data_IF_330283356291
#
_entry.id   IF_330283356291
#
_cell.length_a   1.000
_cell.length_b   1.000
_cell.length_c   1.000
_cell.angle_alpha   90.00
_cell.angle_beta   90.00
_cell.angle_gamma   90.00
#
_symmetry.space_group_name_H-M   'P 1'
#
loop_
_entity.id
_entity.type
_entity.pdbx_description
1 polymer ?
#
# COMPACT_ATOMS: atom_id res chain seq x y z
N UNK A 1 -27.14 -4.61 -14.83
CA UNK A 1 -25.91 -5.04 -15.10
C UNK A 1 -25.37 -3.71 -15.79
N UNK A 2 -24.83 -3.24 -14.84
CA UNK A 2 -23.79 -2.06 -15.71
C UNK A 2 -23.04 -2.41 -17.05
N UNK A 3 -22.96 -2.02 -17.95
CA UNK A 3 -22.28 -1.96 -19.06
C UNK A 3 -21.70 -1.20 -19.07
N UNK A 4 -20.60 -1.04 -18.05
CA UNK A 4 -19.60 -0.25 -17.95
C UNK A 4 -18.39 -0.62 -19.86
N UNK A 5 -19.03 0.12 -21.13
CA UNK A 5 -17.87 -0.28 -21.74
C UNK A 5 -16.66 0.34 -21.48
N UNK A 6 -15.82 -0.52 -21.60
CA UNK A 6 -14.09 -0.24 -21.36
C UNK A 6 -13.65 1.37 -22.01
N UNK A 7 -14.31 1.68 -22.82
CA UNK A 7 -13.99 3.01 -24.18
C UNK A 7 -14.73 3.80 -23.03
N UNK A 8 -15.29 3.74 -22.24
CA UNK A 8 -15.99 5.28 -21.50
C UNK A 8 -15.14 5.52 -20.53
N UNK A 9 -13.93 3.91 -19.56
CA UNK A 9 -13.68 4.41 -17.93
C UNK A 9 -12.12 5.52 -18.55
N UNK A 10 -11.60 3.88 -19.95
CA UNK A 10 -9.88 4.82 -20.31
C UNK A 10 -10.40 6.50 -20.70
N UNK A 11 -11.44 6.62 -21.35
CA UNK A 11 -11.67 8.23 -21.28
C UNK A 11 -11.70 8.55 -20.44
N UNK A 12 -12.47 8.29 -19.67
CA UNK A 12 -12.81 9.10 -17.92
C UNK A 12 -11.30 9.15 -17.08
N UNK A 13 -10.41 8.21 -17.54
CA UNK A 13 -9.30 8.48 -16.71
C UNK A 13 -8.34 9.50 -17.75
N UNK A 14 -8.48 9.48 -18.81
CA UNK A 14 -7.67 10.34 -19.97
C UNK A 14 -8.12 12.02 -19.69
N UNK A 15 -9.35 12.09 -19.43
CA UNK A 15 -10.02 13.19 -18.99
C UNK A 15 -9.91 13.76 -18.03
N UNK A 16 -9.36 12.80 -16.90
CA UNK A 16 -9.27 13.23 -15.29
C UNK A 16 -7.60 13.68 -15.38
N UNK A 17 -6.65 13.02 -15.93
CA UNK A 17 -5.46 13.65 -16.38
C UNK A 17 -5.03 14.52 -17.11
N UNK A 18 -5.90 14.65 -18.07
CA UNK A 18 -6.11 16.04 -19.01
C UNK A 18 -6.60 17.25 -17.91
N UNK A 19 -7.56 16.93 -17.25
CA UNK A 19 -7.98 18.47 -16.70
C UNK A 19 -7.23 18.44 -15.17
N UNK A 20 -5.83 17.80 -15.14
CA UNK A 20 -5.40 17.81 -13.25
C UNK A 20 -4.70 19.42 -13.45
N UNK A 21 -4.60 20.14 -12.09
CA UNK A 21 -3.77 21.33 -12.44
C UNK A 21 -2.05 21.01 -12.54
N UNK A 22 -1.63 21.55 -14.06
CA UNK A 22 0.12 21.20 -14.47
C UNK A 22 0.54 22.07 -13.76
N UNK A 23 0.65 23.33 -12.81
CA UNK A 23 1.39 23.93 -12.11
C UNK A 23 1.77 23.74 -10.95
N UNK A 24 1.14 22.60 -10.65
CA UNK A 24 1.22 22.26 -9.21
C UNK A 24 2.99 21.26 -9.39
N UNK A 25 4.28 22.65 -8.94
CA UNK A 25 5.28 21.45 -8.44
C UNK A 25 5.00 21.33 -7.17
N UNK A 26 5.34 20.35 -6.64
CA UNK A 26 5.64 20.16 -4.99
C UNK A 26 7.07 19.89 -4.98
N UNK A 27 7.40 20.43 -3.61
CA UNK A 27 8.73 19.97 -3.34
C UNK A 27 8.82 18.67 -2.57
N UNK A 28 7.58 18.06 -3.08
CA UNK A 28 7.26 16.48 -2.52
C UNK A 28 8.46 15.26 -3.49
N UNK A 29 9.29 16.15 -5.04
CA UNK A 29 9.80 15.10 -5.06
C UNK A 29 11.19 14.74 -4.44
N UNK A 30 11.69 16.35 -3.78
CA UNK A 30 12.47 16.30 -3.10
C UNK A 30 12.94 15.46 -1.90
N UNK A 31 11.44 15.88 -0.71
CA UNK A 31 10.88 15.26 0.09
C UNK A 31 11.12 14.02 -0.08
N UNK A 32 10.37 13.02 -1.11
CA UNK A 32 10.42 11.41 -1.85
C UNK A 32 11.84 10.81 -1.73
N UNK A 33 12.57 12.28 -2.88
CA UNK A 33 14.12 11.38 -2.54
C UNK A 33 15.03 11.13 -1.29
N UNK A 34 14.76 12.49 -0.71
CA UNK A 34 15.11 12.07 1.08
C UNK A 34 14.82 11.46 2.10
N UNK A 35 13.33 10.70 1.74
CA UNK A 35 12.92 9.82 2.23
C UNK A 35 13.41 8.22 1.97
N UNK A 36 13.33 8.53 0.24
CA UNK A 36 13.60 7.04 -0.10
C UNK A 36 15.24 6.81 0.10
N UNK A 37 15.73 7.60 0.09
CA UNK A 37 17.77 7.41 0.53
C UNK A 37 17.26 6.59 1.88
N UNK A 38 16.66 7.24 2.90
CA UNK A 38 16.86 7.44 4.33
C UNK A 38 16.08 6.22 4.81
N UNK A 39 14.89 5.32 3.48
CA UNK A 39 14.91 3.80 3.90
C UNK A 39 16.05 3.13 3.23
N UNK A 40 16.64 3.55 2.46
CA UNK A 40 17.09 2.80 1.57
C UNK A 40 19.07 2.75 2.80
N UNK A 41 19.09 3.79 3.46
CA UNK A 41 20.20 3.40 4.24
C UNK A 41 19.45 2.41 5.72
N UNK A 42 17.95 2.73 6.02
CA UNK A 42 17.49 1.96 6.66
C UNK A 42 17.87 0.54 7.17
N UNK A 43 17.23 -0.16 5.84
CA UNK A 43 17.46 -1.17 5.09
C UNK A 43 18.69 -1.79 5.55
N UNK A 44 19.40 -0.79 4.76
CA UNK A 44 21.21 -1.95 4.91
C UNK A 44 21.48 -1.84 6.17
N UNK A 45 21.21 -0.83 6.93
CA UNK A 45 21.51 -1.27 8.57
C UNK A 45 20.52 -2.13 9.15
N UNK A 46 19.72 -2.46 8.56
CA UNK A 46 18.38 -3.65 9.49
C UNK A 46 19.26 -4.98 8.72
N UNK A 47 20.14 -4.89 7.57
CA UNK A 47 20.55 -6.32 7.10
C UNK A 47 22.06 -6.52 7.75
N UNK A 48 22.37 -5.97 8.54
CA UNK A 48 23.74 -5.66 9.40
C UNK A 48 23.94 -5.85 11.01
N UNK A 49 23.29 -4.96 11.53
CA UNK A 49 22.41 -5.14 13.05
C UNK A 49 21.51 -5.82 13.21
N UNK A 50 22.05 -6.91 13.94
CA UNK A 50 21.71 -8.08 14.86
C UNK A 50 22.12 -7.92 16.07
N UNK A 51 21.19 -8.22 17.09
CA UNK A 51 21.64 -8.75 18.55
C UNK A 51 22.77 -10.24 18.71
N UNK A 52 23.41 -10.06 19.29
CA UNK A 52 24.58 -11.19 19.59
C UNK A 52 23.89 -12.28 19.91
N UNK A 53 24.36 -13.11 19.19
CA UNK A 53 23.90 -14.51 18.62
C UNK A 53 23.12 -14.75 18.23
N UNK A 54 22.14 -13.80 17.21
CA UNK A 54 21.41 -13.74 16.25
C UNK A 54 21.96 -14.14 15.20
N UNK A 55 20.90 -14.36 13.88
CA UNK A 55 21.15 -14.77 12.34
C UNK A 55 21.34 -13.46 12.30
N UNK A 56 22.02 -13.62 10.91
CA UNK A 56 22.42 -12.28 10.04
C UNK A 56 21.00 -12.29 9.16
N UNK A 57 20.75 -10.97 9.27
CA UNK A 57 19.36 -10.55 8.32
C UNK A 57 18.10 -10.09 9.74
N UNK A 58 18.38 -10.95 11.07
CA UNK A 58 17.70 -10.71 12.41
C UNK A 58 15.98 -10.16 11.98
N UNK A 59 16.41 -8.82 11.21
CA UNK A 59 15.44 -7.92 11.33
C UNK A 59 14.23 -8.33 10.02
N UNK A 60 14.67 -8.92 9.61
CA UNK A 60 13.61 -9.75 8.45
C UNK A 60 13.13 -10.63 8.51
N UNK A 61 13.41 -11.50 9.85
CA UNK A 61 12.97 -13.05 9.87
C UNK A 61 11.56 -12.54 11.10
N UNK A 62 12.02 -11.61 11.87
CA UNK A 62 10.76 -11.36 13.05
C UNK A 62 9.57 -10.36 12.08
N UNK A 63 8.61 -11.45 12.47
CA UNK A 63 7.16 -11.18 12.07
C UNK A 63 7.25 -9.43 12.89
N UNK A 64 7.19 -9.42 14.00
CA UNK A 64 7.71 -7.98 14.78
C UNK A 64 8.96 -7.30 14.66
N UNK A 65 9.13 -7.60 13.41
CA UNK A 65 10.84 -6.71 13.54
C UNK A 65 10.80 -5.51 13.30
N UNK A 66 12.18 -4.79 13.03
CA UNK A 66 11.87 -3.25 12.69
C UNK A 66 11.40 -2.91 11.79
N UNK A 67 11.57 -3.60 10.50
CA UNK A 67 10.58 -3.50 9.35
C UNK A 67 9.34 -3.42 9.12
N UNK A 68 8.81 -4.56 9.74
CA UNK A 68 7.28 -4.69 10.00
C UNK A 68 6.89 -3.39 11.14
N UNK A 69 7.14 -3.12 12.09
CA UNK A 69 7.00 -2.13 12.66
C UNK A 69 7.04 -0.52 11.70
N UNK A 70 8.19 -0.04 10.85
CA UNK A 70 7.86 1.11 10.48
C UNK A 70 7.24 0.75 8.99
N UNK A 71 7.03 -0.23 8.49
CA UNK A 71 5.80 -0.45 8.06
C UNK A 71 4.48 0.03 8.32
N UNK A 72 4.36 -0.56 9.32
CA UNK A 72 2.90 -0.39 10.29
C UNK A 72 2.93 0.72 10.40
N UNK A 73 3.87 1.50 10.80
CA UNK A 73 3.75 3.04 11.48
C UNK A 73 3.49 3.95 10.03
N UNK A 74 4.05 3.25 8.98
CA UNK A 74 3.98 4.16 7.71
C UNK A 74 2.73 4.07 7.08
N UNK A 75 1.94 3.03 7.26
CA UNK A 75 0.52 2.94 7.03
C UNK A 75 -0.28 3.54 7.95
N UNK A 76 -0.34 3.50 9.25
CA UNK A 76 -0.63 4.59 10.23
C UNK A 76 -0.64 5.83 9.75
N UNK A 77 0.67 6.66 9.39
CA UNK A 77 0.54 7.74 8.89
C UNK A 77 0.04 8.12 7.47
N UNK A 78 -0.05 6.89 6.92
CA UNK A 78 -0.25 7.47 5.42
C UNK A 78 -2.38 7.26 5.92
N UNK A 79 -2.64 6.03 6.35
CA UNK A 79 -3.89 6.52 7.06
C UNK A 79 -4.39 7.62 7.81
N UNK A 80 -3.60 8.32 8.48
CA UNK A 80 -4.23 9.56 9.08
C UNK A 80 -3.83 10.86 8.80
N UNK A 81 -3.04 10.81 7.70
CA UNK A 81 -3.02 11.97 6.32
C UNK A 81 -4.24 11.55 5.14
N UNK A 82 -4.51 10.63 5.22
CA UNK A 82 -6.06 10.25 4.23
C UNK A 82 -7.46 10.52 5.22
N UNK A 83 -7.55 10.77 6.33
CA UNK A 83 -8.66 10.87 7.25
C UNK A 83 -8.60 12.45 7.18
N UNK A 84 -7.09 13.48 7.96
CA UNK A 84 -6.84 14.21 7.66
C UNK A 84 -7.49 15.22 6.08
N UNK A 85 -7.29 14.30 4.89
CA UNK A 85 -7.80 14.91 3.57
C UNK A 85 -9.20 14.70 3.83
N UNK A 86 -10.11 13.65 4.35
CA UNK A 86 -11.31 13.94 4.25
C UNK A 86 -11.98 14.88 4.74
N UNK A 87 -11.38 15.10 5.85
CA UNK A 87 -12.48 16.33 7.39
C UNK A 87 -11.81 17.64 6.59
N UNK A 88 -10.76 17.60 6.18
CA UNK A 88 -10.11 19.26 5.48
C UNK A 88 -11.69 19.90 4.48
N UNK A 89 -12.03 21.16 5.46
CA UNK A 89 -13.02 21.79 4.73
C UNK A 89 -12.23 22.50 3.25
N UNK A 90 -12.40 22.12 2.48
CA UNK A 90 -11.28 22.47 0.82
C UNK A 90 -12.81 22.77 -0.06
N UNK A 91 -12.70 22.77 -1.36
CA UNK A 91 -13.45 22.76 -2.18
C UNK A 91 -13.34 21.63 -3.04
N UNK A 92 -12.84 20.55 -2.25
CA UNK A 92 -12.98 19.03 -2.70
C UNK A 92 -14.11 18.43 -3.27
N UNK A 93 -14.11 17.72 -4.51
CA UNK A 93 -15.73 17.39 -5.07
C UNK A 93 -15.74 15.88 -4.10
N UNK A 94 -16.92 16.01 -3.90
CA UNK A 94 -17.30 14.68 -3.61
C UNK A 94 -16.70 13.44 -3.64
N UNK A 95 -16.34 13.12 -4.43
CA UNK A 95 -16.02 11.86 -5.23
C UNK A 95 -14.35 12.01 -4.50
N UNK A 96 -13.70 12.79 -4.59
CA UNK A 96 -12.26 13.04 -3.78
C UNK A 96 -12.25 13.31 -1.91
N UNK A 97 -13.20 13.42 -1.40
CA UNK A 97 -13.59 12.87 -0.36
C UNK A 97 -13.61 11.63 0.14
N UNK A 98 -14.98 10.66 -0.39
CA UNK A 98 -14.89 9.54 -1.11
C UNK A 98 -13.55 8.71 -1.38
N UNK A 99 -12.79 9.22 -1.79
CA UNK A 99 -11.30 8.44 -2.19
C UNK A 99 -10.58 8.62 -1.09
N UNK A 100 -10.47 9.42 -0.30
CA UNK A 100 -9.84 10.30 1.05
C UNK A 100 -10.25 8.88 2.14
N UNK A 101 -11.59 8.43 1.83
CA UNK A 101 -12.61 7.65 2.93
C UNK A 101 -11.90 6.47 2.74
N UNK A 102 -11.95 6.02 1.81
CA UNK A 102 -12.23 4.74 1.32
C UNK A 102 -10.35 4.71 1.65
N UNK A 103 -9.51 5.39 1.45
CA UNK A 103 -7.92 4.93 1.64
C UNK A 103 -7.72 4.76 3.05
N UNK A 104 -8.38 5.75 3.85
CA UNK A 104 -7.99 5.84 5.39
C UNK A 104 -8.67 4.62 6.08
N UNK A 105 -9.92 4.28 5.65
CA UNK A 105 -10.21 3.24 6.16
C UNK A 105 -9.64 1.62 5.59
N UNK A 106 -8.76 1.61 4.33
CA UNK A 106 -7.72 0.60 3.89
C UNK A 106 -6.86 0.60 4.36
N UNK A 107 -5.94 1.46 4.90
CA UNK A 107 -4.72 2.04 5.07
C UNK A 107 -4.73 1.30 6.67
N UNK A 108 -6.17 1.98 7.48
CA UNK A 108 -5.80 1.49 8.79
C UNK A 108 -6.08 -0.25 8.99
N UNK A 109 -7.16 -0.50 8.09
CA UNK A 109 -7.21 -2.01 8.18
C UNK A 109 -5.86 -3.02 7.93
N UNK A 110 -4.84 -2.03 6.97
CA UNK A 110 -3.93 -2.95 6.64
C UNK A 110 -2.41 -2.54 7.75
N UNK A 111 -2.79 -1.36 8.89
CA UNK A 111 -1.76 -1.17 9.75
C UNK A 111 -2.12 -1.77 10.34
N UNK A 112 -3.50 -2.21 10.86
CA UNK A 112 -3.62 -3.21 12.16
C UNK A 112 -3.54 -4.89 11.54
N UNK A 113 -3.85 -4.99 10.28
CA UNK A 113 -3.63 -6.67 10.10
C UNK A 113 -1.95 -6.88 10.09
N UNK A 114 -1.22 -5.60 9.94
CA UNK A 114 0.44 -5.73 10.26
C UNK A 114 0.84 -5.88 11.16
N UNK A 115 0.13 -5.31 12.37
CA UNK A 115 0.59 -5.23 13.82
C UNK A 115 0.18 -6.63 14.68
N UNK A 116 -1.40 -6.67 13.97
CA UNK A 116 -1.90 -8.20 14.57
C UNK A 116 -1.91 -9.03 14.09
N UNK A 117 -1.37 -9.70 12.72
CA UNK A 117 -0.98 -10.41 12.05
C UNK A 117 -2.09 -11.43 11.43
N UNK A 118 -3.14 -10.57 11.50
CA UNK A 118 -4.98 -11.09 11.38
C UNK A 118 -4.94 -12.59 10.56
N UNK A 119 -4.14 -11.88 9.04
CA UNK A 119 -4.02 -12.73 7.97
C UNK A 119 -3.71 -14.08 8.06
N UNK A 120 -2.52 -13.80 8.99
CA UNK A 120 -1.75 -15.06 9.16
C UNK A 120 -2.54 -16.28 10.66
N UNK A 121 -2.84 -15.51 11.74
CA UNK A 121 -3.54 -16.09 12.42
C UNK A 121 -5.19 -16.42 12.16
N UNK A 122 -5.63 -15.85 11.36
CA UNK A 122 -7.12 -16.28 10.29
C UNK A 122 -6.14 -17.97 9.55
N UNK A 123 -5.10 -17.72 8.72
CA UNK A 123 -4.76 -18.64 7.99
C UNK A 123 -4.64 -19.90 8.77
N UNK A 124 -3.22 -19.94 9.13
CA UNK A 124 -2.73 -20.68 10.22
C UNK A 124 -4.46 -21.70 10.83
N UNK A 125 -4.91 -20.94 11.25
CA UNK A 125 -6.45 -21.52 11.80
C UNK A 125 -7.25 -22.53 10.91
N UNK A 126 -7.20 -21.59 9.64
CA UNK A 126 -7.85 -22.56 8.78
C UNK A 126 -7.08 -23.90 8.06
N UNK A 127 -5.85 -23.74 7.81
CA UNK A 127 -4.92 -24.85 7.70
C UNK A 127 -4.96 -26.15 8.53
N UNK A 128 -5.59 -25.94 9.79
CA UNK A 128 -5.69 -27.12 10.83
C UNK A 128 -7.06 -27.53 10.49
N UNK A 129 -7.59 -27.37 9.49
CA UNK A 129 -9.06 -27.87 9.65
C UNK A 129 -8.70 -28.36 8.58
N UNK A 130 -9.36 -30.19 8.25
CA UNK A 130 -9.41 -30.88 7.74
C UNK A 130 -9.76 -30.42 6.17
N UNK A 131 -11.41 -29.71 5.99
CA UNK A 131 -11.56 -29.26 5.03
C UNK A 131 -11.43 -28.52 4.14
N UNK A 132 -10.76 -27.21 4.78
CA UNK A 132 -10.03 -25.57 4.10
C UNK A 132 -8.66 -26.36 3.75
N UNK A 133 -7.73 -27.32 4.27
CA UNK A 133 -6.27 -28.05 3.93
C UNK A 133 -6.86 -28.87 2.63
N UNK A 134 -8.09 -29.42 2.49
CA UNK A 134 -8.33 -30.03 1.38
C UNK A 134 -8.31 -28.91 0.00
N UNK A 135 -9.10 -27.62 0.46
CA UNK A 135 -9.45 -26.75 -0.71
C UNK A 135 -8.29 -25.70 -0.82
N UNK A 136 -7.64 -26.02 -0.29
CA UNK A 136 -6.17 -25.15 -0.25
C UNK A 136 -4.92 -26.08 -1.22
N UNK A 137 -4.87 -27.18 -0.96
CA UNK A 137 -4.45 -27.96 -1.47
C UNK A 137 -4.46 -28.39 -3.05
N UNK A 138 -5.95 -28.16 -3.72
CA UNK A 138 -7.04 -28.17 -5.02
C UNK A 138 -6.26 -26.79 -5.67
N UNK A 139 -5.99 -25.60 -4.82
CA UNK A 139 -6.23 -24.47 -5.50
C UNK A 139 -4.39 -24.09 -6.04
N UNK A 140 -3.74 -25.04 -5.77
CA UNK A 140 -2.51 -25.33 -6.11
C UNK A 140 -1.20 -23.61 -5.36
N UNK A 141 -2.15 -23.24 -4.28
CA UNK A 141 -1.29 -22.34 -3.04
C UNK A 141 -1.11 -22.83 -2.43
N UNK A 142 -0.04 -22.47 -1.43
CA UNK A 142 0.40 -22.97 -0.65
C UNK A 142 0.02 -22.98 1.32
N UNK A 143 -0.46 -22.21 1.03
CA UNK A 143 -1.11 -21.64 2.39
C UNK A 143 -2.32 -20.58 2.53
N UNK A 144 -3.28 -20.59 3.33
CA UNK A 144 -4.47 -20.31 3.46
C UNK A 144 -3.81 -18.84 3.99
N UNK A 145 -2.54 -18.12 4.62
CA UNK A 145 -2.11 -16.70 4.95
C UNK A 145 -1.92 -16.28 3.27
N UNK A 146 -1.67 -16.91 2.62
CA UNK A 146 -1.60 -16.83 0.91
C UNK A 146 -2.56 -16.44 0.18
N UNK A 147 -3.47 -16.99 0.27
CA UNK A 147 -5.25 -17.27 -0.04
C UNK A 147 -5.70 -15.85 0.33
N UNK A 148 -5.82 -16.08 1.77
CA UNK A 148 -6.41 -14.68 2.47
C UNK A 148 -5.63 -13.35 1.72
N UNK A 149 -4.31 -13.04 1.70
CA UNK A 149 -3.44 -12.17 0.97
C UNK A 149 -4.13 -11.34 -0.21
N UNK A 150 -4.31 -12.89 -1.22
CA UNK A 150 -5.00 -12.36 -2.70
C UNK A 150 -6.60 -11.92 -2.43
N UNK A 151 -7.08 -12.76 -1.50
CA UNK A 151 -8.59 -12.22 -1.57
C UNK A 151 -8.68 -10.70 -1.07
N UNK A 152 -7.56 -10.40 -0.27
CA UNK A 152 -7.87 -9.15 0.03
C UNK A 152 -7.01 -7.88 -1.49
N UNK A 153 -6.51 -8.39 -2.04
CA UNK A 153 -6.35 -7.68 -3.65
C UNK A 153 -7.28 -7.90 -4.20
N UNK A 154 -8.30 -9.33 -4.49
CA UNK A 154 -9.57 -9.08 -5.13
C UNK A 154 -10.79 -8.27 -4.69
N UNK A 155 -11.00 -8.09 -3.08
CA UNK A 155 -11.70 -7.19 -2.37
C UNK A 155 -11.65 -5.84 -2.60
N UNK A 156 -9.90 -5.70 -2.90
CA UNK A 156 -9.37 -4.13 -2.81
C UNK A 156 -9.80 -3.31 -4.32
N UNK A 157 -9.56 -4.87 -5.45
CA UNK A 157 -9.87 -4.36 -7.11
C UNK A 157 -11.37 -3.76 -7.40
N UNK A 158 -12.45 -4.14 -6.79
CA UNK A 158 -13.31 -3.16 -7.13
C UNK A 158 -13.31 -1.46 -6.83
N UNK A 159 -12.87 -1.78 -5.55
CA UNK A 159 -12.91 0.08 -5.21
C UNK A 159 -11.70 0.90 -6.13
N UNK A 160 -10.70 -0.45 -6.07
CA UNK A 160 -9.42 0.63 -7.01
C UNK A 160 -10.04 1.03 -8.69
N UNK A 161 -10.94 0.48 -8.82
CA UNK A 161 -11.17 0.92 -10.16
C UNK A 161 -12.37 2.03 -10.13
N UNK A 162 -12.99 2.14 -8.60
CA UNK A 162 -13.97 2.86 -8.58
C UNK A 162 -13.15 3.94 -8.34
N UNK A 163 -12.14 4.42 -7.83
CA UNK A 163 -11.40 5.75 -7.04
C UNK A 163 -10.10 5.88 -7.97
N UNK A 164 -9.80 5.03 -8.69
CA UNK A 164 -9.08 5.31 -9.88
C UNK A 164 -9.07 6.55 -10.75
N UNK A 165 -10.27 7.16 -11.07
CA UNK A 165 -10.15 8.05 -11.85
C UNK A 165 -10.01 9.57 -11.21
N UNK A 166 -10.49 9.32 -9.97
CA UNK A 166 -10.62 10.28 -8.92
C UNK A 166 -8.57 10.60 -8.17
N UNK A 167 -8.58 9.76 -8.10
CA UNK A 167 -6.92 9.49 -8.26
C UNK A 167 -5.62 10.15 -9.01
N UNK A 168 -6.43 9.88 -10.42
CA UNK A 168 -5.99 10.69 -11.68
C UNK A 168 -6.44 12.36 -11.97
N UNK A 169 -7.02 12.90 -11.14
CA UNK A 169 -7.42 14.56 -10.97
C UNK A 169 -6.66 14.90 -9.76
N UNK A 170 -6.11 14.04 -9.08
CA UNK A 170 -5.06 14.46 -7.62
C UNK A 170 -3.46 14.41 -7.80
N UNK A 171 -2.74 15.58 -8.80
CA UNK A 171 -1.36 15.70 -8.85
C UNK A 171 -0.24 14.07 -7.97
N UNK A 172 0.13 13.74 -8.55
CA UNK A 172 0.92 12.42 -8.28
C UNK A 172 0.23 11.56 -7.93
N UNK A 173 -1.03 11.36 -7.17
CA UNK A 173 -1.41 10.49 -6.26
C UNK A 173 -1.62 8.82 -6.99
N UNK A 174 -2.06 9.37 -7.97
CA UNK A 174 -2.15 8.10 -9.22
C UNK A 174 -0.69 7.57 -9.56
N UNK A 175 0.33 8.31 -9.56
CA UNK A 175 1.28 7.72 -9.76
C UNK A 175 2.30 6.82 -8.75
N UNK A 176 1.90 7.53 -7.90
CA UNK A 176 2.73 7.04 -6.43
C UNK A 176 1.71 5.90 -6.17
N UNK A 177 0.79 5.49 -5.92
CA UNK A 177 -0.17 4.37 -6.14
C UNK A 177 0.27 3.26 -6.84
N UNK A 178 0.64 3.58 -8.51
CA UNK A 178 1.19 2.99 -8.97
C UNK A 178 2.48 2.30 -8.91
N UNK A 179 3.10 2.74 -8.65
CA UNK A 179 4.68 2.54 -7.48
C UNK A 179 4.30 1.13 -6.74
N UNK A 180 3.36 1.72 -5.88
CA UNK A 180 3.07 1.33 -4.42
C UNK A 180 2.40 -0.28 -4.95
N UNK A 181 1.13 -0.01 -5.91
CA UNK A 181 0.85 -1.43 -6.34
C UNK A 181 2.08 -2.11 -6.81
N UNK A 182 3.03 -1.89 -7.87
CA UNK A 182 4.21 -2.75 -8.56
C UNK A 182 5.07 -3.35 -7.29
N UNK A 183 5.10 -2.24 -6.18
CA UNK A 183 6.11 -2.92 -4.76
C UNK A 183 5.15 -4.08 -4.14
N UNK A 184 3.92 -3.96 -4.26
CA UNK A 184 3.26 -4.74 -3.22
C UNK A 184 3.15 -6.02 -4.49
N UNK A 185 3.13 -6.24 -5.52
CA UNK A 185 2.66 -7.48 -6.54
C UNK A 185 4.66 -7.80 -6.39
N UNK A 186 5.73 -7.25 -6.35
CA UNK A 186 6.65 -7.89 -6.07
C UNK A 186 6.52 -8.33 -4.74
N UNK A 187 6.47 -8.21 -3.82
CA UNK A 187 6.45 -8.70 -2.62
C UNK A 187 5.68 -9.91 -2.91
N UNK A 188 4.41 -10.07 -2.97
CA UNK A 188 3.23 -11.53 -2.74
C UNK A 188 3.57 -11.84 -3.51
N UNK A 189 4.20 -12.17 -4.97
CA UNK A 189 5.17 -12.99 -5.81
C UNK A 189 6.61 -13.35 -5.24
N UNK A 190 7.13 -12.65 -4.46
CA UNK A 190 8.15 -13.45 -3.77
C UNK A 190 7.81 -14.20 -2.99
N UNK A 191 7.02 -13.61 -1.46
CA UNK A 191 6.29 -14.91 -0.54
C UNK A 191 5.34 -16.13 -0.77
N UNK A 192 5.40 -15.74 -2.39
CA UNK A 192 4.51 -17.29 -2.95
C UNK A 192 5.34 -18.01 -3.54
N UNK A 193 6.29 -17.27 -4.32
CA UNK A 193 7.37 -18.09 -5.26
C UNK A 193 8.53 -18.79 -4.33
N UNK A 194 8.65 -18.25 -3.36
CA UNK A 194 9.94 -18.95 -2.41
C UNK A 194 9.95 -19.86 -1.38
N UNK A 195 9.86 -21.07 -1.88
CA UNK A 195 9.72 -21.94 -0.52
C UNK A 195 10.32 -23.15 -0.35
N UNK A 196 11.86 -23.53 0.53
CA UNK A 196 11.74 -22.58 1.77
C UNK A 196 12.15 -21.19 1.42
N UNK A 197 11.49 -19.83 2.09
CA UNK A 197 12.17 -18.46 1.60
C UNK A 197 13.86 -18.77 2.18
N UNK A 198 14.81 -18.07 0.96
CA UNK A 198 16.12 -17.50 1.18
C UNK A 198 16.38 -16.38 1.73
N UNK A 199 17.36 -16.11 2.57
CA UNK A 199 18.11 -14.96 3.37
C UNK A 199 17.76 -13.84 1.90
N UNK A 200 17.64 -13.84 0.46
CA UNK A 200 17.74 -13.03 -0.27
C UNK A 200 16.01 -12.61 -0.13
N UNK A 201 15.45 -13.59 -0.70
CA UNK A 201 14.13 -13.25 -0.97
C UNK A 201 13.17 -12.42 0.49
N UNK A 202 13.29 -13.02 1.54
CA UNK A 202 13.21 -12.16 2.80
C UNK A 202 13.74 -10.49 3.10
N UNK A 203 14.94 -10.55 2.43
CA UNK A 203 15.53 -8.84 2.25
C UNK A 203 14.44 -8.27 1.15
N UNK A 204 14.62 -8.66 -0.01
CA UNK A 204 13.51 -8.15 -0.85
C UNK A 204 11.80 -8.69 -0.99
N UNK A 205 11.75 -9.14 -0.07
CA UNK A 205 9.85 -9.38 0.13
C UNK A 205 9.71 -8.38 0.97
N UNK A 206 10.38 -8.11 2.50
CA UNK A 206 10.22 -7.37 3.48
C UNK A 206 10.68 -5.45 3.03
N UNK A 207 11.56 -5.03 2.34
CA UNK A 207 11.65 -4.07 1.54
C UNK A 207 10.71 -3.64 0.68
N UNK A 208 10.25 -4.82 -0.35
CA UNK A 208 9.37 -4.25 -1.01
C UNK A 208 7.76 -3.92 -0.22
N UNK A 209 7.62 -4.89 0.40
CA UNK A 209 6.36 -4.56 1.36
C UNK A 209 6.52 -3.11 2.06
N UNK A 210 7.60 -2.58 2.41
CA UNK A 210 7.60 -1.38 3.43
C UNK A 210 7.78 -0.13 1.99
N UNK A 211 8.45 -0.45 0.82
CA UNK A 211 8.09 0.73 -0.03
C UNK A 211 6.34 0.74 -0.59
N UNK A 212 5.64 0.02 -0.33
CA UNK A 212 4.80 -0.20 -0.75
C UNK A 212 3.90 0.79 0.27
N UNK A 213 4.02 0.79 1.45
CA UNK A 213 3.51 1.68 2.34
C UNK A 213 3.81 3.15 2.39
N UNK A 214 5.35 3.32 1.87
CA UNK A 214 5.94 4.58 1.93
C UNK A 214 5.18 5.06 0.45
N UNK A 215 5.45 4.37 -0.40
CA UNK A 215 4.62 5.12 -1.78
C UNK A 215 3.26 5.60 -1.48
N UNK A 216 2.21 4.79 -0.93
CA UNK A 216 1.36 5.41 -0.40
C UNK A 216 1.31 6.48 0.23
N UNK A 217 2.22 6.09 1.60
CA UNK A 217 1.75 7.70 2.04
C UNK A 217 2.39 8.81 1.52
N UNK A 218 3.14 8.56 0.23
CA UNK A 218 3.59 9.71 -0.25
C UNK A 218 2.45 10.12 -1.21
N UNK A 219 2.11 9.14 -1.99
CA UNK A 219 0.55 9.99 -2.59
C UNK A 219 -0.38 10.11 -2.25
N UNK A 220 -0.60 10.10 -0.28
CA UNK A 220 -1.84 10.54 0.05
C UNK A 220 -1.12 12.18 0.65
N UNK A 221 0.44 12.33 0.87
CA UNK A 221 1.17 13.56 1.13
C UNK A 221 0.98 14.58 -0.23
N UNK A 222 1.16 13.86 -0.90
CA UNK A 222 0.79 14.72 -2.49
C UNK A 222 -0.74 15.34 -2.27
N UNK A 223 -1.27 14.44 -2.22
CA UNK A 223 -3.15 14.69 -1.81
C UNK A 223 -3.38 15.74 -1.44
N UNK A 224 -2.87 15.77 -0.04
CA UNK A 224 -3.09 16.78 1.20
C UNK A 224 -2.31 18.43 1.08
N UNK A 225 -1.21 18.33 0.43
CA UNK A 225 -0.94 19.12 -0.16
C UNK A 225 -1.39 19.90 -1.39
N UNK A 226 -2.32 19.19 -2.16
CA UNK A 226 -2.82 19.93 -3.36
C UNK A 226 -4.24 20.25 -2.48
N UNK A 227 -5.05 19.75 -1.90
CA UNK A 227 -6.02 20.27 -0.61
C UNK A 227 -5.98 21.54 -0.16
N UNK A 228 -4.60 21.44 0.61
CA UNK A 228 -3.99 23.03 1.24
C UNK A 228 -3.94 24.23 0.03
N UNK A 229 -3.08 23.97 -0.71
CA UNK A 229 -2.88 25.19 -1.75
C UNK A 229 -4.19 25.48 -2.81
N UNK A 230 -5.14 23.93 -2.88
CA UNK A 230 -6.29 24.95 -3.07
C UNK A 230 -7.78 25.61 -2.62
N UNK A 231 -6.82 25.07 -1.29
CA UNK A 231 -7.81 26.39 0.00
C UNK A 231 -7.42 27.69 -0.22
N UNK A 232 -6.15 28.08 -0.22
CA UNK A 232 -5.47 29.49 -0.16
C UNK A 232 -5.69 29.91 -1.62
N UNK A 233 -6.01 29.48 -2.25
CA UNK A 233 -6.35 30.55 -4.00
C UNK A 233 -7.69 30.58 -3.62
N UNK A 234 -8.67 30.58 -2.92
CA UNK A 234 -10.22 30.63 -2.64
C UNK A 234 -10.76 31.93 -1.81
N UNK A 235 -9.15 31.98 -0.93
CA UNK A 235 -9.88 33.44 0.21
C UNK A 235 -9.18 34.27 -0.71
#
# INVERSE_FOLDING_TARGET
MLKISSLNYIEKIKKAYKNRPRQFKPNIFLFSGIILIAVLVFISFSVFIHPEGERFCYNFYLEVGSISILSATTLTTAALIAYTCFFIRSNAKRKQKIFFLIAALALTYLAVDEVMQFHESIGTNLDHIRFFRKLIAWSGIHSWNDMIIIMYGLVALPALIYILPTAFEIPYVAEYFAIAFFCYVIHTTIDASFRPPTTASYIFEESAKLYTSIFMALGLLSGLQFLIKSRTKST
#
